data_IF_763679050028
#
_entry.id   IF_763679050028
#
_cell.length_a   1.000
_cell.length_b   1.000
_cell.length_c   1.000
_cell.angle_alpha   90.00
_cell.angle_beta   90.00
_cell.angle_gamma   90.00
#
_symmetry.space_group_name_H-M   'P 1'
#
loop_
_entity.id
_entity.type
_entity.pdbx_description
1 polymer ?
#
# COMPACT_ATOMS: atom_id res chain seq x y z
N UNK A 1 25.11 -18.11 29.50
CA UNK A 1 25.89 -18.25 31.30
C UNK A 1 24.15 -18.43 32.08
N UNK A 2 22.95 -18.08 31.31
CA UNK A 2 21.64 -18.12 31.62
C UNK A 2 20.81 -18.91 31.29
N UNK A 3 20.92 -19.52 30.09
CA UNK A 3 20.48 -19.96 28.89
C UNK A 3 19.28 -20.99 29.89
N UNK A 4 19.51 -21.87 30.15
CA UNK A 4 18.59 -22.85 31.34
C UNK A 4 17.81 -22.16 32.06
N UNK A 5 18.34 -21.08 32.75
CA UNK A 5 17.46 -19.87 34.10
C UNK A 5 16.20 -19.62 33.14
N UNK A 6 16.39 -18.82 31.79
CA UNK A 6 15.67 -18.53 30.90
C UNK A 6 14.61 -19.30 30.32
N UNK A 7 15.15 -20.72 29.71
CA UNK A 7 13.96 -21.42 29.23
C UNK A 7 12.86 -22.15 30.24
N UNK A 8 13.39 -22.17 31.64
CA UNK A 8 12.84 -22.58 32.22
C UNK A 8 11.49 -21.80 33.15
N UNK A 9 12.40 -20.18 32.80
CA UNK A 9 11.09 -18.99 33.15
C UNK A 9 9.98 -18.84 32.17
N UNK A 10 10.38 -19.14 30.92
CA UNK A 10 9.59 -19.05 29.52
C UNK A 10 8.76 -20.05 29.62
N UNK A 11 9.21 -21.03 29.94
CA UNK A 11 7.82 -22.90 30.41
C UNK A 11 7.01 -22.61 31.46
N UNK A 12 7.46 -21.92 32.59
CA UNK A 12 6.33 -21.74 33.67
C UNK A 12 5.45 -19.96 32.91
N UNK A 13 5.97 -19.77 32.14
CA UNK A 13 5.04 -18.58 31.89
C UNK A 13 3.88 -18.80 30.83
N UNK A 14 4.64 -20.14 29.76
CA UNK A 14 3.90 -20.58 28.83
C UNK A 14 2.76 -21.93 29.13
N UNK A 15 2.81 -22.24 30.44
CA UNK A 15 2.54 -22.88 31.21
C UNK A 15 1.11 -22.06 32.06
N UNK A 16 1.66 -21.21 32.54
CA UNK A 16 0.82 -20.00 33.05
C UNK A 16 -0.78 -19.77 32.33
N UNK A 17 0.33 -19.14 31.00
CA UNK A 17 -0.71 -18.45 29.62
C UNK A 17 -1.89 -19.38 29.46
N UNK A 18 -1.39 -20.72 29.52
CA UNK A 18 -2.09 -22.39 28.46
C UNK A 18 -3.15 -22.66 29.54
N UNK A 19 -2.72 -22.96 30.91
CA UNK A 19 -3.72 -23.04 31.77
C UNK A 19 -5.07 -22.14 31.99
N UNK A 20 -4.87 -20.33 31.93
CA UNK A 20 -5.61 -19.70 32.20
C UNK A 20 -6.39 -19.68 30.75
N UNK A 21 -6.14 -20.09 29.68
CA UNK A 21 -6.50 -19.99 28.26
C UNK A 21 -6.48 -18.76 27.71
N UNK A 22 -5.53 -17.44 28.46
CA UNK A 22 -5.57 -16.29 27.84
C UNK A 22 -5.01 -16.11 26.19
N UNK A 23 -6.16 -15.25 26.25
CA UNK A 23 -5.81 -15.34 24.31
C UNK A 23 -4.86 -13.87 24.35
N UNK A 24 -4.21 -15.09 23.41
CA UNK A 24 -2.45 -13.99 22.60
C UNK A 24 -2.50 -13.17 21.65
N UNK A 25 -3.38 -13.30 21.23
CA UNK A 25 -3.59 -12.42 19.45
C UNK A 25 -2.99 -11.55 19.30
N UNK A 26 -2.92 -10.51 20.16
CA UNK A 26 -2.53 -9.16 20.54
C UNK A 26 -1.16 -8.64 20.68
N UNK A 27 -0.26 -9.90 21.29
CA UNK A 27 0.64 -9.96 21.49
C UNK A 27 1.19 -11.26 20.96
N UNK A 28 0.95 -12.30 19.66
CA UNK A 28 1.54 -12.74 19.00
C UNK A 28 2.78 -12.76 18.40
N UNK A 29 2.80 -11.23 17.94
CA UNK A 29 4.52 -10.43 17.04
C UNK A 29 5.49 -10.93 18.14
N UNK A 30 5.03 -10.08 19.11
CA UNK A 30 6.27 -10.20 20.44
C UNK A 30 6.45 -11.35 20.83
N UNK A 31 5.87 -12.11 20.85
CA UNK A 31 5.94 -13.64 21.18
C UNK A 31 7.01 -14.30 20.36
N UNK A 32 6.25 -14.25 18.97
CA UNK A 32 7.69 -14.67 18.28
C UNK A 32 8.48 -14.27 18.14
N UNK A 33 8.93 -12.76 17.73
CA UNK A 33 10.26 -12.08 17.81
C UNK A 33 11.26 -12.14 18.53
N UNK A 34 10.79 -12.77 20.25
CA UNK A 34 11.56 -12.98 20.98
C UNK A 34 11.85 -14.95 20.76
N UNK A 35 11.07 -15.54 21.22
CA UNK A 35 10.87 -16.78 21.30
C UNK A 35 11.34 -18.14 20.15
N UNK A 36 11.52 -17.60 18.86
CA UNK A 36 11.94 -17.57 17.66
C UNK A 36 13.49 -17.45 17.84
N UNK A 37 14.15 -16.94 18.57
CA UNK A 37 15.62 -16.97 18.47
C UNK A 37 16.42 -17.42 19.39
N UNK A 38 17.50 -17.79 19.63
CA UNK A 38 17.97 -18.86 20.65
C UNK A 38 18.49 -17.84 21.83
N UNK A 39 17.93 -18.63 22.91
CA UNK A 39 18.07 -20.03 23.50
C UNK A 39 16.77 -20.57 22.92
N UNK A 40 15.81 -20.38 23.38
CA UNK A 40 14.48 -20.56 23.39
C UNK A 40 14.15 -21.43 22.09
N UNK A 41 13.82 -21.09 20.99
CA UNK A 41 13.28 -22.23 20.16
C UNK A 41 14.43 -23.34 19.66
N UNK A 42 15.14 -23.50 20.58
CA UNK A 42 15.94 -24.74 20.67
C UNK A 42 15.13 -25.98 21.61
N UNK A 43 14.17 -25.52 22.74
CA UNK A 43 13.80 -26.12 23.35
C UNK A 43 12.56 -26.47 22.97
N UNK A 44 12.34 -28.00 23.06
CA UNK A 44 11.00 -28.62 22.21
C UNK A 44 9.70 -28.32 22.53
N UNK A 45 9.81 -27.68 23.89
CA UNK A 45 8.22 -27.37 24.74
C UNK A 45 7.90 -25.71 24.06
N UNK A 46 8.90 -25.03 23.96
CA UNK A 46 8.87 -24.03 23.93
C UNK A 46 8.44 -23.74 22.16
N UNK A 47 9.52 -24.29 21.18
CA UNK A 47 8.77 -24.58 19.83
C UNK A 47 7.59 -25.45 19.23
N UNK A 48 7.56 -26.18 20.09
CA UNK A 48 5.71 -26.68 20.08
C UNK A 48 4.99 -26.07 20.25
N UNK A 49 5.22 -25.08 21.34
CA UNK A 49 3.90 -24.34 21.65
C UNK A 49 3.89 -23.27 20.67
N UNK A 50 5.19 -22.18 20.67
CA UNK A 50 5.23 -21.57 19.10
C UNK A 50 4.41 -21.31 18.35
N UNK A 51 5.06 -22.99 17.25
CA UNK A 51 4.62 -23.13 16.21
C UNK A 51 3.00 -22.92 16.51
N UNK A 52 1.84 -23.53 17.67
CA UNK A 52 0.75 -23.09 17.77
C UNK A 52 0.26 -21.62 17.44
N UNK A 53 1.40 -20.64 18.17
CA UNK A 53 0.84 -19.49 18.03
C UNK A 53 1.27 -18.38 16.45
N UNK A 54 2.31 -19.68 15.77
CA UNK A 54 2.82 -18.92 15.20
C UNK A 54 1.31 -19.55 13.83
N UNK A 55 0.54 -20.39 13.80
CA UNK A 55 -0.18 -20.67 12.81
C UNK A 55 -1.34 -19.32 12.71
N UNK A 56 -1.61 -18.89 13.64
CA UNK A 56 -2.67 -17.71 14.27
C UNK A 56 -2.15 -16.18 13.45
N UNK A 57 -0.83 -16.25 13.60
CA UNK A 57 0.01 -14.91 13.19
C UNK A 57 0.09 -15.04 11.27
N UNK A 58 0.23 -16.46 10.80
CA UNK A 58 0.57 -16.70 9.69
C UNK A 58 -1.11 -16.14 8.69
N UNK A 59 -1.50 -16.26 9.65
CA UNK A 59 -3.15 -16.11 8.91
C UNK A 59 -3.18 -14.57 8.62
N UNK A 60 -2.73 -13.39 9.22
CA UNK A 60 -2.74 -12.36 9.06
C UNK A 60 -2.44 -11.78 7.54
N UNK A 61 -1.40 -12.88 7.11
CA UNK A 61 -0.67 -12.77 6.22
C UNK A 61 -1.11 -13.27 4.87
N UNK A 62 -2.74 -13.82 4.89
CA UNK A 62 -3.59 -14.46 3.29
C UNK A 62 -3.84 -13.68 3.03
N UNK A 63 -4.29 -12.31 3.39
CA UNK A 63 -4.89 -11.52 2.45
C UNK A 63 -4.18 -10.05 2.35
N UNK A 64 -3.01 -10.06 3.24
CA UNK A 64 -2.03 -8.48 3.18
C UNK A 64 -0.59 -9.14 3.00
N UNK A 65 -0.32 -8.68 2.32
CA UNK A 65 1.27 -8.03 2.23
C UNK A 65 2.33 -8.56 3.34
N UNK A 66 3.08 -9.42 3.50
CA UNK A 66 4.54 -9.86 4.93
C UNK A 66 5.44 -8.99 4.36
N UNK A 67 5.60 -8.00 5.58
CA UNK A 67 6.79 -7.09 5.76
C UNK A 67 7.87 -7.63 5.91
N UNK A 68 8.94 -7.95 5.47
CA UNK A 68 10.42 -8.69 5.99
C UNK A 68 10.52 -9.09 7.41
N UNK A 69 10.14 -10.03 7.16
CA UNK A 69 10.79 -10.83 8.34
C UNK A 69 12.44 -11.29 9.22
N UNK A 70 12.60 -11.30 10.21
CA UNK A 70 13.83 -11.88 10.63
C UNK A 70 13.75 -13.62 10.01
N UNK A 71 14.87 -14.17 9.78
CA UNK A 71 15.55 -15.20 9.65
C UNK A 71 14.90 -16.14 10.43
N UNK A 72 14.89 -16.17 11.95
CA UNK A 72 14.28 -16.71 12.92
C UNK A 72 12.72 -16.74 12.86
N UNK A 73 12.07 -16.08 12.72
CA UNK A 73 10.45 -15.83 12.38
C UNK A 73 10.53 -16.89 11.00
N UNK A 74 11.10 -16.75 9.73
CA UNK A 74 10.66 -17.27 8.76
C UNK A 74 10.84 -18.92 9.26
N UNK A 75 12.38 -19.02 9.78
CA UNK A 75 12.02 -20.54 10.13
C UNK A 75 11.25 -21.18 11.11
N UNK A 76 10.44 -20.16 11.78
CA UNK A 76 9.72 -20.90 12.43
C UNK A 76 8.14 -21.16 11.58
N UNK A 77 8.22 -20.22 10.95
CA UNK A 77 7.09 -20.06 9.79
C UNK A 77 7.23 -21.55 8.86
N UNK A 78 8.18 -21.61 8.24
CA UNK A 78 8.56 -22.82 7.80
C UNK A 78 8.11 -24.54 8.16
N UNK A 79 8.39 -24.22 9.88
CA UNK A 79 8.33 -25.36 11.08
C UNK A 79 7.12 -25.75 11.32
N UNK A 80 6.08 -23.97 11.01
CA UNK A 80 4.75 -24.49 11.26
C UNK A 80 3.67 -24.78 10.21
N UNK A 81 4.46 -24.39 9.20
CA UNK A 81 3.37 -25.36 7.66
C UNK A 81 3.90 -26.94 7.27
N UNK A 82 5.47 -27.20 7.84
CA UNK A 82 5.34 -28.93 8.03
C UNK A 82 4.53 -29.50 9.45
N UNK A 83 4.31 -28.43 10.45
CA UNK A 83 3.39 -29.31 11.33
C UNK A 83 2.46 -29.23 11.15
N UNK A 84 1.57 -28.54 10.15
CA UNK A 84 0.12 -28.25 9.81
C UNK A 84 0.01 -28.41 8.55
N UNK A 85 0.23 -29.03 7.69
CA UNK A 85 0.14 -29.01 6.07
C UNK A 85 -0.55 -28.43 5.48
N UNK A 86 -2.31 -28.35 6.16
CA UNK A 86 -3.27 -28.03 6.04
C UNK A 86 -3.32 -26.51 5.40
N UNK A 87 -2.45 -25.75 6.22
CA UNK A 87 -1.85 -24.30 5.97
C UNK A 87 -1.35 -24.07 4.66
N UNK A 88 -0.72 -24.78 4.19
CA UNK A 88 -0.15 -24.87 2.74
C UNK A 88 -1.47 -24.64 1.96
N UNK A 89 -2.41 -24.86 2.08
CA UNK A 89 -4.01 -24.65 1.16
C UNK A 89 -4.72 -23.42 1.93
N UNK A 90 -5.08 -23.66 3.18
CA UNK A 90 -5.56 -22.56 3.91
C UNK A 90 -5.20 -21.49 3.79
N UNK A 91 -3.95 -21.09 4.24
CA UNK A 91 -3.19 -19.76 4.08
C UNK A 91 -1.97 -19.71 2.96
N UNK A 92 -2.51 -20.33 1.46
CA UNK A 92 -1.93 -20.08 0.80
C UNK A 92 -1.49 -18.95 0.11
N UNK A 93 -1.34 -17.73 0.41
CA UNK A 93 -1.07 -16.38 0.26
C UNK A 93 0.74 -16.23 1.26
N UNK A 94 -0.20 -16.43 2.77
CA UNK A 94 0.95 -16.57 3.20
C UNK A 94 1.87 -17.67 3.23
N UNK A 95 1.72 -18.96 2.50
CA UNK A 95 2.52 -19.64 2.33
C UNK A 95 3.96 -19.41 1.69
N UNK A 96 3.22 -18.54 -0.38
CA UNK A 96 3.70 -18.28 -0.92
C UNK A 96 5.05 -17.05 -0.75
N UNK A 97 4.28 -16.01 0.61
CA UNK A 97 5.17 -15.01 0.63
C UNK A 97 6.19 -15.63 1.73
N UNK A 98 6.15 -16.44 2.78
CA UNK A 98 7.46 -17.45 3.47
C UNK A 98 8.57 -17.73 2.39
N UNK A 99 7.78 -18.79 1.42
CA UNK A 99 9.22 -19.41 0.51
C UNK A 99 9.32 -18.08 -0.25
N UNK A 100 8.77 -16.91 -0.73
CA UNK A 100 9.55 -15.85 -1.47
C UNK A 100 10.77 -15.56 -0.50
N UNK A 101 10.56 -14.71 0.68
CA UNK A 101 11.44 -14.13 1.41
C UNK A 101 12.38 -15.45 1.64
N UNK A 102 12.35 -16.41 2.22
CA UNK A 102 13.15 -17.54 2.38
C UNK A 102 14.24 -17.57 1.48
N UNK A 103 13.60 -17.81 0.32
CA UNK A 103 14.78 -17.84 -0.82
C UNK A 103 15.44 -16.60 -1.65
N UNK A 104 14.84 -15.63 -1.43
CA UNK A 104 15.64 -14.00 -1.73
C UNK A 104 15.73 -13.35 -0.71
N UNK A 105 15.29 -12.92 0.54
CA UNK A 105 15.37 -11.73 0.91
C UNK A 105 16.04 -12.48 2.40
N UNK A 106 16.62 -13.53 2.91
CA UNK A 106 16.86 -14.22 3.72
C UNK A 106 18.32 -14.87 2.87
N UNK A 107 19.91 -14.10 3.88
CA UNK A 107 20.98 -14.98 3.48
C UNK A 107 21.22 -16.12 4.55
N UNK A 108 20.54 -16.98 3.88
CA UNK A 108 20.82 -18.62 4.56
C UNK A 108 20.56 -19.72 4.32
N UNK A 109 21.76 -20.23 3.29
CA UNK A 109 21.70 -22.04 2.71
C UNK A 109 21.00 -22.82 3.11
N UNK A 110 20.82 -23.10 4.37
CA UNK A 110 19.83 -24.11 5.80
C UNK A 110 18.42 -23.69 4.94
N UNK A 111 17.92 -22.24 5.31
CA UNK A 111 16.42 -21.95 5.55
C UNK A 111 16.23 -21.94 3.75
N UNK A 112 17.21 -21.78 2.79
CA UNK A 112 16.63 -21.82 1.55
C UNK A 112 16.38 -23.41 1.20
N UNK A 113 17.29 -24.14 1.78
CA UNK A 113 16.86 -25.73 1.43
C UNK A 113 15.80 -26.00 1.58
N UNK A 114 16.14 -25.55 2.83
CA UNK A 114 14.25 -26.02 3.80
C UNK A 114 12.85 -25.57 3.01
N UNK A 115 12.84 -24.17 2.75
CA UNK A 115 12.49 -23.79 1.54
C UNK A 115 11.86 -24.08 0.61
N UNK A 116 13.10 -24.71 -0.43
CA UNK A 116 12.66 -25.55 -1.49
C UNK A 116 12.34 -26.77 -1.25
N UNK A 117 12.71 -27.72 0.04
CA UNK A 117 11.89 -28.90 0.49
C UNK A 117 10.81 -29.27 0.78
N UNK A 118 9.90 -27.86 1.39
CA UNK A 118 8.90 -27.87 1.82
C UNK A 118 7.86 -27.27 0.55
N UNK A 119 8.38 -26.81 -0.31
CA UNK A 119 7.52 -26.19 -1.42
C UNK A 119 7.49 -27.08 -3.11
N UNK A 120 8.72 -28.13 -2.92
CA UNK A 120 8.65 -29.12 -3.31
C UNK A 120 7.95 -30.30 -3.11
N UNK A 121 7.40 -30.23 -1.39
CA UNK A 121 6.53 -30.99 -1.42
C UNK A 121 4.65 -30.55 -1.87
N UNK A 122 4.70 -29.18 -1.69
CA UNK A 122 3.44 -28.53 -2.19
C UNK A 122 3.09 -28.97 -3.65
N UNK A 123 4.21 -28.55 -4.78
CA UNK A 123 4.15 -28.76 -5.77
C UNK A 123 3.60 -30.41 -5.91
N UNK A 124 3.80 -31.33 -5.35
CA UNK A 124 3.46 -32.58 -5.37
C UNK A 124 1.60 -33.56 -5.04
N UNK A 125 1.29 -31.84 -4.37
CA UNK A 125 -0.25 -32.40 -3.93
C UNK A 125 -0.94 -32.43 -5.26
N UNK A 126 -2.05 -33.28 -5.05
CA UNK A 126 -3.15 -33.32 -6.23
C UNK A 126 -3.74 -32.19 -6.82
N UNK A 127 -3.92 -31.26 -6.18
CA UNK A 127 -4.35 -29.73 -6.32
C UNK A 127 -3.26 -28.88 -7.10
N UNK A 128 -2.35 -28.84 -7.41
CA UNK A 128 -0.81 -28.07 -7.52
C UNK A 128 -0.66 -29.02 -9.12
N UNK A 129 -0.18 -30.50 -8.86
CA UNK A 129 0.11 -31.22 -10.23
C UNK A 129 -0.48 -31.34 -11.45
N UNK A 130 -1.69 -30.48 -11.52
CA UNK A 130 -2.05 -29.97 -13.07
C UNK A 130 -1.48 -28.53 -13.35
N UNK A 131 -1.06 -28.01 -12.52
CA UNK A 131 -0.28 -26.36 -13.03
C UNK A 131 0.65 -26.20 -13.18
N UNK A 132 1.53 -27.46 -12.13
CA UNK A 132 3.07 -28.37 -12.74
C UNK A 132 3.42 -28.31 -13.92
N UNK A 133 2.07 -29.04 -14.76
CA UNK A 133 2.77 -29.78 -16.33
C UNK A 133 2.15 -28.66 -17.14
N UNK A 134 1.68 -27.56 -16.84
CA UNK A 134 1.71 -26.44 -17.96
C UNK A 134 2.69 -26.13 -18.58
N UNK A 135 2.50 -25.85 -20.05
CA UNK A 135 4.15 -25.43 -20.51
C UNK A 135 4.30 -24.03 -19.71
N UNK A 136 3.77 -23.44 -19.33
CA UNK A 136 4.12 -21.68 -18.63
C UNK A 136 5.16 -21.92 -17.12
N UNK A 137 5.04 -23.28 -16.60
CA UNK A 137 5.24 -23.40 -15.27
C UNK A 137 7.00 -23.59 -15.07
N UNK A 138 7.53 -22.80 -14.72
CA UNK A 138 9.31 -22.30 -14.07
C UNK A 138 9.72 -21.45 -15.51
N UNK A 139 10.24 -22.15 -16.17
CA UNK A 139 11.54 -21.68 -17.34
C UNK A 139 11.56 -22.43 -18.61
N UNK A 140 10.00 -22.66 -18.45
CA UNK A 140 9.35 -23.05 -19.56
C UNK A 140 10.02 -24.59 -20.00
N UNK A 141 10.37 -25.33 -18.77
CA UNK A 141 10.97 -27.07 -19.38
C UNK A 141 11.25 -27.65 -17.96
N UNK A 142 10.02 -28.64 -18.37
CA UNK A 142 11.04 -29.62 -17.17
C UNK A 142 9.89 -29.89 -16.29
N UNK A 143 8.97 -29.27 -15.77
CA UNK A 143 8.22 -29.11 -14.88
C UNK A 143 8.53 -29.26 -13.37
N UNK A 144 9.84 -28.50 -13.49
CA UNK A 144 10.24 -27.76 -12.23
C UNK A 144 10.42 -26.16 -12.15
N UNK A 145 10.39 -25.97 -10.64
CA UNK A 145 11.02 -24.88 -10.39
C UNK A 145 12.34 -24.22 -11.11
N UNK A 146 12.61 -23.09 -11.34
CA UNK A 146 13.82 -22.41 -11.80
C UNK A 146 14.33 -21.14 -10.62
N UNK A 147 14.49 -21.41 -9.25
CA UNK A 147 15.17 -20.28 -8.50
C UNK A 147 16.22 -19.73 -8.41
N UNK A 148 16.95 -20.10 -9.92
CA UNK A 148 18.20 -19.10 -10.29
C UNK A 148 17.60 -17.63 -11.24
N UNK A 149 16.63 -17.94 -12.12
CA UNK A 149 15.30 -16.94 -12.35
C UNK A 149 14.36 -16.65 -11.79
N UNK A 150 14.96 -15.31 -11.40
CA UNK A 150 13.81 -14.44 -10.60
C UNK A 150 12.53 -14.38 -11.51
N UNK A 151 12.77 -14.04 -13.06
CA UNK A 151 11.37 -14.16 -13.97
C UNK A 151 10.76 -15.63 -14.31
N UNK A 152 11.48 -16.76 -13.78
CA UNK A 152 10.69 -18.29 -14.01
C UNK A 152 8.87 -18.28 -13.20
N UNK A 153 8.62 -18.73 -13.91
CA UNK A 153 6.54 -18.79 -13.31
C UNK A 153 6.80 -20.13 -12.35
N UNK A 154 7.14 -19.52 -11.20
CA UNK A 154 8.00 -20.81 -10.06
C UNK A 154 6.62 -20.77 -9.32
N UNK A 155 6.02 -19.34 -8.83
CA UNK A 155 4.80 -19.49 -8.07
C UNK A 155 3.22 -20.17 -8.87
N UNK A 156 2.67 -20.76 -7.72
CA UNK A 156 1.24 -21.18 -7.97
C UNK A 156 0.56 -20.83 -6.58
N UNK A 157 -0.17 -19.99 -6.77
CA UNK A 157 -1.52 -19.45 -6.22
C UNK A 157 -2.41 -19.94 -5.99
N UNK A 158 -3.57 -20.10 -5.11
CA UNK A 158 -4.76 -20.26 -5.16
C UNK A 158 -5.48 -19.21 -4.42
N UNK A 159 -7.28 -19.18 -5.30
CA UNK A 159 -8.26 -18.00 -4.61
C UNK A 159 -8.23 -18.23 -3.36
N UNK A 160 -8.77 -17.63 -2.72
CA UNK A 160 -8.88 -17.32 -1.11
C UNK A 160 -10.15 -18.02 -0.65
N UNK A 161 -11.46 -18.25 -1.51
CA UNK A 161 -12.31 -18.20 -1.21
C UNK A 161 -13.28 -19.20 -1.82
N UNK A 162 -12.49 -19.38 -3.12
CA UNK A 162 -13.39 -21.09 -4.21
C UNK A 162 -11.50 -21.26 -4.56
N UNK A 163 -11.15 -23.01 -4.74
CA UNK A 163 -10.08 -22.98 -5.48
C UNK A 163 -10.31 -23.30 -6.73
N UNK A 164 -11.38 -22.25 -7.21
CA UNK A 164 -11.59 -22.35 -8.95
C UNK A 164 -10.65 -21.86 -9.64
N UNK A 165 -10.24 -20.95 -9.16
CA UNK A 165 -9.07 -19.92 -9.57
C UNK A 165 -7.59 -20.31 -9.46
N UNK A 166 -6.69 -20.34 -10.11
CA UNK A 166 -5.06 -20.66 -9.59
C UNK A 166 -4.23 -19.28 -10.49
N UNK A 167 -3.16 -18.59 -10.35
CA UNK A 167 -2.33 -17.41 -10.88
C UNK A 167 -1.13 -18.17 -10.52
N UNK A 168 -0.60 -18.27 -11.74
CA UNK A 168 0.97 -18.58 -11.73
C UNK A 168 1.79 -17.36 -11.79
N UNK A 169 2.83 -17.24 -11.56
CA UNK A 169 3.53 -16.05 -11.21
C UNK A 169 5.04 -16.04 -10.94
N UNK A 170 6.40 -15.32 -11.43
CA UNK A 170 7.39 -14.97 -11.43
C UNK A 170 7.48 -14.34 -9.92
N UNK A 171 8.89 -14.51 -9.33
CA UNK A 171 9.29 -13.66 -7.98
C UNK A 171 9.02 -12.26 -8.40
N UNK A 172 9.97 -12.00 -9.67
CA UNK A 172 9.68 -10.61 -9.79
C UNK A 172 8.01 -9.85 -9.90
N UNK A 173 7.30 -10.68 -10.86
CA UNK A 173 5.67 -10.40 -10.46
C UNK A 173 5.13 -10.56 -9.53
N UNK A 174 5.54 -11.35 -8.56
CA UNK A 174 5.10 -11.57 -7.34
C UNK A 174 5.25 -9.94 -6.33
N UNK A 175 6.53 -10.08 -6.29
CA UNK A 175 7.57 -8.61 -5.36
C UNK A 175 6.65 -7.76 -5.81
N UNK A 176 6.45 -6.98 -7.41
CA UNK A 176 5.81 -6.05 -8.02
C UNK A 176 4.15 -5.95 -7.59
N UNK A 177 3.72 -7.24 -7.31
CA UNK A 177 2.13 -7.02 -6.89
C UNK A 177 1.87 -6.56 -5.90
N UNK A 178 3.06 -7.29 -5.19
CA UNK A 178 2.89 -7.32 -3.92
C UNK A 178 3.37 -5.49 -3.12
N UNK A 179 3.90 -5.41 -3.53
CA UNK A 179 4.79 -4.04 -3.33
C UNK A 179 4.70 -3.19 -4.57
N UNK A 180 4.20 -2.39 -5.47
CA UNK A 180 4.01 -1.71 -6.56
C UNK A 180 4.93 -0.80 -6.15
N UNK A 181 6.16 -0.50 -7.59
CA UNK A 181 7.02 0.56 -7.69
C UNK A 181 6.27 1.61 -7.87
N UNK A 182 5.82 2.17 -7.14
CA UNK A 182 5.19 3.83 -7.07
C UNK A 182 5.69 5.18 -7.74
N UNK A 183 7.10 4.72 -8.55
CA UNK A 183 7.68 5.76 -8.88
C UNK A 183 8.24 5.20 -10.87
N UNK A 184 7.14 4.04 -10.62
CA UNK A 184 7.32 3.61 -12.07
C UNK A 184 5.80 3.91 -13.29
N UNK A 185 6.56 4.68 -14.27
CA UNK A 185 4.78 5.30 -14.93
C UNK A 185 5.00 3.98 -15.49
N UNK A 186 3.69 3.45 -16.11
CA UNK A 186 2.70 1.93 -16.39
C UNK A 186 3.72 0.54 -16.08
N UNK A 187 3.62 0.97 -14.87
CA UNK A 187 3.56 -0.53 -14.39
C UNK A 187 2.88 -1.68 -14.47
N UNK A 188 3.29 -2.88 -14.84
CA UNK A 188 2.25 -3.83 -15.77
C UNK A 188 1.73 -4.58 -14.53
N UNK A 189 0.73 -4.88 -13.51
CA UNK A 189 0.10 -5.64 -12.73
C UNK A 189 -0.10 -6.99 -13.62
N UNK A 190 -0.18 -7.02 -14.82
CA UNK A 190 -0.96 -8.26 -15.37
C UNK A 190 0.01 -9.31 -16.31
N UNK A 191 1.45 -9.17 -15.26
CA UNK A 191 2.38 -10.22 -15.98
C UNK A 191 1.96 -11.55 -15.24
N UNK A 192 0.79 -12.14 -15.50
CA UNK A 192 0.90 -13.51 -14.66
C UNK A 192 -0.03 -14.20 -15.74
N UNK A 193 -0.16 -16.11 -15.61
CA UNK A 193 -1.19 -16.75 -16.01
C UNK A 193 -1.65 -16.82 -14.81
N UNK A 194 -3.34 -16.24 -15.71
CA UNK A 194 -4.65 -17.32 -15.09
C UNK A 194 -5.46 -18.18 -15.28
N UNK A 195 -5.35 -18.94 -14.62
CA UNK A 195 -6.25 -19.99 -14.93
C UNK A 195 -7.70 -20.47 -14.17
N UNK A 196 -9.15 -20.53 -14.62
CA UNK A 196 -9.73 -20.83 -14.27
C UNK A 196 -10.26 -22.74 -14.93
N UNK A 197 -10.26 -23.58 -13.36
CA UNK A 197 -10.55 -24.81 -13.57
C UNK A 197 -8.99 -25.59 -14.67
N UNK A 198 -7.85 -24.94 -14.93
CA UNK A 198 -7.03 -25.36 -15.27
C UNK A 198 -7.08 -25.01 -17.08
N UNK A 199 -7.88 -24.08 -17.38
CA UNK A 199 -8.26 -23.22 -18.68
C UNK A 199 -7.59 -21.79 -18.26
N UNK A 200 -6.47 -21.46 -19.14
CA UNK A 200 -5.93 -20.12 -19.19
C UNK A 200 -6.14 -19.42 -19.86
N UNK A 201 -7.23 -18.62 -18.86
CA UNK A 201 -7.75 -17.10 -19.42
C UNK A 201 -6.90 -16.17 -19.67
N UNK A 202 -7.61 -15.48 -20.82
CA UNK A 202 -6.97 -13.85 -21.56
C UNK A 202 -6.96 -13.17 -20.87
N UNK A 203 -6.18 -11.70 -20.96
CA UNK A 203 -6.81 -10.66 -20.12
C UNK A 203 -7.84 -10.18 -20.46
N UNK A 204 -8.82 -10.12 -21.80
CA UNK A 204 -9.72 -9.93 -22.25
C UNK A 204 -10.89 -10.29 -21.28
N UNK A 205 -10.68 -11.70 -20.51
CA UNK A 205 -11.76 -12.53 -20.21
C UNK A 205 -11.79 -12.16 -18.71
N UNK A 206 -11.30 -11.42 -17.78
CA UNK A 206 -11.36 -10.94 -16.76
C UNK A 206 -10.55 -9.24 -16.18
N UNK A 207 -11.71 -8.52 -15.04
CA UNK A 207 -11.44 -7.34 -14.81
C UNK A 207 -10.41 -7.53 -13.72
N UNK A 208 -9.06 -7.05 -13.62
CA UNK A 208 -8.19 -7.09 -12.72
C UNK A 208 -8.65 -6.93 -11.24
N UNK A 209 -9.24 -5.35 -11.11
CA UNK A 209 -10.17 -5.13 -9.60
C UNK A 209 -11.01 -6.42 -9.31
N UNK A 210 -11.50 -6.69 -9.94
CA UNK A 210 -12.19 -8.29 -9.26
C UNK A 210 -11.57 -9.69 -9.33
N UNK A 211 -10.44 -9.69 -9.86
CA UNK A 211 -9.41 -10.89 -9.80
C UNK A 211 -8.75 -10.14 -8.24
N UNK A 212 -7.87 -9.19 -7.96
CA UNK A 212 -7.23 -8.82 -6.48
C UNK A 212 -8.61 -8.96 -5.89
N UNK A 213 -9.72 -8.42 -5.68
CA UNK A 213 -10.64 -8.01 -4.70
C UNK A 213 -11.25 -9.25 -4.26
N UNK A 214 -11.80 -9.85 -5.57
CA UNK A 214 -12.53 -11.19 -5.16
C UNK A 214 -11.68 -12.39 -4.72
N UNK A 215 -11.14 -12.72 -5.38
CA UNK A 215 -10.19 -13.96 -5.61
C UNK A 215 -8.81 -14.35 -5.10
N UNK A 216 -7.68 -13.31 -5.51
CA UNK A 216 -5.93 -12.77 -4.91
C UNK A 216 -6.16 -11.46 -3.68
N UNK A 217 -7.06 -11.57 -2.65
CA UNK A 217 -6.87 -9.83 -1.99
C UNK A 217 -5.96 -9.85 -1.30
N UNK A 218 -4.55 -10.83 -1.13
CA UNK A 218 -3.29 -10.23 -1.47
C UNK A 218 -3.01 -9.20 -1.99
N UNK A 219 -3.24 -9.05 -3.43
CA UNK A 219 -2.69 -8.11 -4.22
C UNK A 219 -3.67 -6.62 -4.37
N UNK A 220 -4.34 -6.64 -3.97
CA UNK A 220 -5.66 -5.92 -3.94
C UNK A 220 -4.84 -4.34 -3.34
N UNK A 221 -4.55 -4.10 -2.22
CA UNK A 221 -3.72 -3.47 -1.49
C UNK A 221 -3.03 -2.25 -2.50
N UNK A 222 -2.21 -3.30 -2.71
CA UNK A 222 -0.91 -3.20 -4.14
C UNK A 222 -1.31 -2.13 -5.29
N UNK A 223 -2.72 -3.01 -5.57
CA UNK A 223 -3.24 -2.48 -6.85
C UNK A 223 -4.04 -1.55 -6.70
N UNK A 224 -4.58 -1.32 -5.84
CA UNK A 224 -5.72 -0.26 -5.34
C UNK A 224 -4.21 1.06 -5.03
N UNK A 225 -2.75 0.79 -4.24
CA UNK A 225 -1.89 2.10 -4.59
C UNK A 225 -1.24 2.33 -5.53
N UNK A 226 -0.86 1.29 -6.51
CA UNK A 226 -0.83 2.05 -7.81
C UNK A 226 -1.64 2.66 -8.63
N UNK A 227 -3.39 2.41 -8.61
CA UNK A 227 -4.10 3.42 -9.18
C UNK A 227 -4.05 4.24 -8.88
N UNK A 228 -4.34 4.67 -7.52
CA UNK A 228 -4.13 5.97 -6.70
C UNK A 228 -3.27 6.58 -7.65
N UNK A 229 -2.00 6.33 -7.36
CA UNK A 229 -0.77 6.88 -7.88
C UNK A 229 -0.78 7.30 -9.07
N UNK A 230 -0.98 6.19 -9.82
CA UNK A 230 -1.01 6.68 -11.47
C UNK A 230 -2.17 7.81 -11.49
N UNK A 231 -3.38 7.58 -11.35
CA UNK A 231 -4.15 8.62 -11.06
C UNK A 231 -3.89 9.83 -10.75
N UNK A 232 -2.80 9.96 -9.41
CA UNK A 232 -3.11 11.32 -8.65
C UNK A 232 -1.40 12.00 -10.14
N UNK A 233 -0.81 11.20 -10.72
CA UNK A 233 0.34 10.95 -11.51
C UNK A 233 -0.27 11.67 -12.89
N UNK A 234 -1.24 11.53 -12.96
CA UNK A 234 -2.23 11.64 -14.11
C UNK A 234 -2.91 13.34 -14.42
N UNK A 235 -2.75 13.54 -12.75
CA UNK A 235 -3.33 14.76 -12.42
C UNK A 235 -2.45 15.71 -12.43
N UNK A 236 -1.21 15.27 -11.48
CA UNK A 236 0.20 16.18 -12.40
C UNK A 236 0.76 16.42 -13.76
N UNK A 237 0.32 15.68 -14.41
CA UNK A 237 0.74 15.73 -16.15
C UNK A 237 -0.32 16.06 -16.69
N UNK A 238 -1.55 16.85 -15.99
CA UNK A 238 -2.34 17.98 -16.90
C UNK A 238 -1.84 19.63 -16.12
N UNK A 239 -0.69 19.71 -14.85
CA UNK A 239 0.10 20.59 -14.51
C UNK A 239 1.08 21.19 -15.78
N UNK A 240 1.40 20.63 -16.65
CA UNK A 240 2.39 20.53 -17.78
C UNK A 240 3.53 21.58 -17.20
N UNK A 241 4.00 20.51 -15.89
CA UNK A 241 5.17 20.81 -15.01
C UNK A 241 6.13 20.51 -15.92
N UNK A 242 7.47 21.35 -15.63
CA UNK A 242 8.90 20.52 -16.20
C UNK A 242 9.28 19.50 -15.28
N UNK A 243 10.39 18.99 -15.83
CA UNK A 243 10.92 17.73 -15.45
C UNK A 243 10.96 17.67 -14.10
N UNK A 244 11.80 19.30 -13.62
CA UNK A 244 12.17 19.04 -12.29
C UNK A 244 10.97 19.33 -11.46
N UNK A 245 9.96 19.94 -11.56
CA UNK A 245 9.30 20.42 -10.38
C UNK A 245 7.91 19.30 -10.68
N UNK A 246 8.27 18.51 -11.48
CA UNK A 246 7.27 16.97 -11.79
C UNK A 246 7.96 16.09 -10.82
N UNK A 247 9.31 16.19 -10.59
CA UNK A 247 10.01 14.76 -10.06
C UNK A 247 10.03 15.10 -8.87
N UNK A 248 9.83 16.55 -8.22
CA UNK A 248 9.96 17.32 -6.80
C UNK A 248 8.57 16.61 -6.51
N UNK A 249 7.23 16.98 -7.08
CA UNK A 249 6.24 16.81 -6.48
C UNK A 249 5.93 15.52 -6.28
N UNK A 250 6.26 14.61 -7.64
CA UNK A 250 6.75 13.02 -7.31
C UNK A 250 7.26 12.65 -6.13
N UNK A 251 8.54 12.42 -6.13
CA UNK A 251 9.32 12.73 -4.75
C UNK A 251 8.87 12.67 -3.73
N UNK A 252 8.05 14.16 -2.99
CA UNK A 252 7.52 14.34 -2.02
C UNK A 252 6.46 13.36 -1.57
N UNK A 253 5.83 12.53 -2.58
CA UNK A 253 4.52 11.68 -2.01
C UNK A 253 5.26 10.63 -1.49
N UNK A 254 6.61 10.40 -1.55
CA UNK A 254 6.91 9.23 -1.30
C UNK A 254 7.79 9.46 0.32
N UNK A 255 7.29 10.15 1.13
CA UNK A 255 8.32 10.64 2.05
C UNK A 255 7.32 11.63 3.12
N UNK A 256 7.23 11.55 4.37
CA UNK A 256 6.52 12.22 5.38
C UNK A 256 6.99 13.79 5.58
N UNK A 257 8.03 13.41 5.00
CA UNK A 257 9.02 14.64 5.26
C UNK A 257 10.21 14.83 4.02
N UNK A 258 9.90 16.23 3.76
CA UNK A 258 10.84 16.33 2.41
C UNK A 258 12.18 17.62 2.88
N UNK A 259 13.38 17.48 2.05
CA UNK A 259 13.96 17.88 1.87
C UNK A 259 13.68 19.29 1.26
N UNK A 260 13.78 18.90 0.14
CA UNK A 260 13.63 19.59 -1.02
C UNK A 260 12.28 20.32 -0.89
N UNK A 261 12.57 21.92 -1.18
CA UNK A 261 11.74 23.14 -0.73
C UNK A 261 11.54 24.32 -1.77
N UNK A 262 9.99 24.56 -2.38
CA UNK A 262 9.80 25.65 -2.61
C UNK A 262 9.19 26.76 -2.85
N UNK A 263 9.97 27.07 -2.07
CA UNK A 263 10.32 29.21 -1.71
C UNK A 263 11.13 29.66 -2.21
N UNK A 264 12.00 29.68 -2.97
CA UNK A 264 13.01 30.63 -3.53
C UNK A 264 11.66 31.09 -4.39
N UNK A 265 12.41 32.77 -4.59
CA UNK A 265 11.71 33.57 -5.39
C UNK A 265 11.49 33.33 -6.77
N UNK A 266 12.53 32.59 -7.34
CA UNK A 266 12.60 31.91 -8.96
C UNK A 266 11.64 31.27 -8.87
N UNK A 267 11.48 29.94 -8.12
CA UNK A 267 10.66 28.73 -8.10
C UNK A 267 9.02 29.08 -8.30
N UNK A 268 9.07 29.91 -6.78
CA UNK A 268 7.75 30.43 -7.02
C UNK A 268 6.94 31.59 -8.36
N UNK A 269 7.68 32.20 -9.11
CA UNK A 269 7.42 32.74 -9.99
C UNK A 269 6.88 31.84 -11.18
N UNK A 270 7.77 30.86 -11.11
CA UNK A 270 7.63 29.76 -12.41
C UNK A 270 6.48 29.18 -11.53
N UNK A 271 6.55 28.70 -10.59
CA UNK A 271 5.18 27.92 -10.43
C UNK A 271 3.56 28.61 -10.61
N UNK A 272 3.61 29.60 -10.20
CA UNK A 272 2.50 30.45 -10.63
C UNK A 272 2.17 31.13 -12.04
N UNK A 273 3.76 30.80 -12.99
CA UNK A 273 3.66 31.11 -14.23
C UNK A 273 2.86 29.58 -14.61
N UNK A 274 3.07 28.43 -14.31
CA UNK A 274 2.64 27.43 -14.93
C UNK A 274 1.25 27.02 -14.42
N UNK A 275 0.35 27.11 -13.22
CA UNK A 275 -0.42 27.00 -13.08
C UNK A 275 -1.85 28.21 -12.67
N UNK A 276 -1.53 29.87 -13.01
CA UNK A 276 -2.51 30.81 -13.04
C UNK A 276 -3.03 30.86 -14.43
N UNK A 277 -4.23 31.00 -14.60
CA UNK A 277 -5.36 30.45 -15.89
C UNK A 277 -4.61 29.31 -16.64
N UNK A 278 -4.06 28.47 -16.11
CA UNK A 278 -4.43 27.09 -16.53
C UNK A 278 -5.19 26.44 -15.78
N UNK A 279 -4.73 26.10 -14.31
CA UNK A 279 -5.74 25.15 -13.23
C UNK A 279 -6.51 26.14 -12.20
N UNK A 280 -6.05 27.22 -11.91
CA UNK A 280 -6.75 28.31 -11.54
C UNK A 280 -7.06 29.66 -11.87
N UNK A 281 -7.84 30.71 -11.50
CA UNK A 281 -7.59 31.88 -11.83
C UNK A 281 -8.29 32.74 -10.99
N UNK A 282 -7.55 33.78 -10.43
CA UNK A 282 -7.55 35.30 -10.02
C UNK A 282 -9.12 36.00 -10.63
N UNK A 283 -10.07 36.02 -9.50
CA UNK A 283 -11.55 36.32 -9.93
C UNK A 283 -11.11 38.25 -9.06
N UNK A 284 -11.23 37.94 -7.49
CA UNK A 284 -11.31 38.89 -7.05
C UNK A 284 -10.18 38.91 -5.98
N UNK A 285 -10.14 39.93 -4.90
CA UNK A 285 -9.13 40.00 -4.04
C UNK A 285 -9.62 38.76 -2.66
N UNK A 286 -8.89 37.90 -2.83
CA UNK A 286 -9.60 36.88 -1.65
C UNK A 286 -10.82 35.46 -2.40
N UNK A 287 -10.66 35.92 -3.88
CA UNK A 287 -11.54 34.72 -4.57
C UNK A 287 -10.62 34.57 -5.70
N UNK A 288 -10.59 32.66 -5.24
CA UNK A 288 -10.05 31.83 -6.25
C UNK A 288 -10.12 30.94 -7.01
N UNK A 289 -10.38 30.90 -8.72
CA UNK A 289 -11.31 30.10 -8.81
C UNK A 289 -10.73 28.35 -9.82
N UNK A 290 -11.20 27.35 -9.93
CA UNK A 290 -10.33 26.48 -11.00
C UNK A 290 -11.28 26.37 -12.22
N UNK A 291 -10.03 26.75 -13.01
CA UNK A 291 -10.64 26.61 -14.54
C UNK A 291 -11.58 26.07 -14.75
N UNK A 292 -12.60 26.19 -15.66
CA UNK A 292 -13.47 25.22 -16.31
C UNK A 292 -13.20 23.63 -16.96
N UNK A 293 -11.99 24.34 -17.21
CA UNK A 293 -11.01 23.30 -18.52
C UNK A 293 -10.31 22.27 -17.30
N UNK A 294 -9.80 22.63 -16.39
CA UNK A 294 -9.21 22.16 -15.19
C UNK A 294 -10.15 21.18 -14.50
N UNK A 295 -11.31 21.80 -14.29
CA UNK A 295 -12.10 20.93 -13.35
C UNK A 295 -13.03 20.29 -13.97
N UNK A 296 -12.88 20.12 -15.39
CA UNK A 296 -13.44 19.45 -16.28
C UNK A 296 -12.68 18.23 -16.47
N UNK A 297 -11.04 18.57 -16.71
CA UNK A 297 -10.11 17.63 -16.34
C UNK A 297 -9.76 16.60 -15.18
N UNK A 298 -9.66 16.99 -13.95
CA UNK A 298 -10.30 16.69 -13.13
C UNK A 298 -11.18 15.16 -13.07
N UNK A 299 -13.00 15.63 -13.57
CA UNK A 299 -13.74 15.08 -13.65
C UNK A 299 -13.84 13.67 -14.99
N UNK A 300 -12.99 14.12 -15.64
CA UNK A 300 -12.32 13.20 -16.80
C UNK A 300 -11.52 12.07 -15.90
N UNK A 301 -10.45 12.83 -15.17
CA UNK A 301 -9.32 11.57 -14.62
C UNK A 301 -9.55 10.91 -13.99
N UNK A 302 -10.50 11.27 -12.97
CA UNK A 302 -11.10 10.69 -11.66
C UNK A 302 -12.50 9.96 -12.00
N UNK A 303 -13.36 10.14 -12.99
CA UNK A 303 -14.10 9.55 -13.79
C UNK A 303 -15.56 10.22 -12.48
N UNK A 304 -15.00 10.98 -12.69
CA UNK A 304 -16.63 11.59 -11.53
C UNK A 304 -17.46 12.13 -12.48
N UNK A 305 -17.95 12.42 -13.91
CA UNK A 305 -18.94 13.13 -14.83
C UNK A 305 -19.89 12.61 -14.27
N UNK A 306 -20.29 11.26 -13.96
CA UNK A 306 -21.93 10.53 -14.16
C UNK A 306 -22.11 10.95 -12.31
N UNK A 307 -20.83 10.71 -11.56
CA UNK A 307 -21.36 10.43 -9.96
C UNK A 307 -21.96 11.93 -8.97
N UNK A 308 -22.46 12.09 -8.06
CA UNK A 308 -23.26 13.20 -7.41
C UNK A 308 -22.21 14.28 -7.34
N UNK A 309 -22.92 15.44 -6.92
CA UNK A 309 -22.26 16.69 -6.77
C UNK A 309 -21.49 16.63 -5.42
N UNK A 310 -22.10 15.70 -4.37
CA UNK A 310 -21.78 15.74 -3.41
C UNK A 310 -20.04 14.90 -3.21
N UNK A 311 -20.38 13.67 -4.23
CA UNK A 311 -19.05 12.44 -4.15
C UNK A 311 -17.73 13.33 -4.91
N UNK A 312 -18.03 14.21 -5.81
CA UNK A 312 -17.31 15.23 -6.29
C UNK A 312 -16.63 16.08 -5.75
N UNK A 313 -17.59 16.68 -4.65
CA UNK A 313 -16.93 17.68 -3.92
C UNK A 313 -15.88 17.17 -2.88
N UNK A 314 -16.58 15.93 -2.24
CA UNK A 314 -15.19 15.31 -1.37
C UNK A 314 -14.29 14.66 -2.09
N UNK A 315 -14.27 14.33 -3.56
CA UNK A 315 -13.18 14.00 -4.15
C UNK A 315 -12.51 15.32 -3.94
N UNK A 316 -12.56 16.75 -4.34
CA UNK A 316 -12.22 18.29 -5.03
C UNK A 316 -11.54 18.77 -3.77
N UNK A 317 -12.46 18.19 -2.75
CA UNK A 317 -11.71 18.69 -1.21
C UNK A 317 -10.73 17.97 -0.92
N UNK A 318 -10.70 16.38 -0.91
CA UNK A 318 -9.29 15.44 -0.40
C UNK A 318 -8.01 15.92 -1.62
N UNK A 319 -8.16 16.25 -3.32
CA UNK A 319 -7.29 16.88 -3.53
C UNK A 319 -6.77 17.93 -2.94
N UNK A 320 -7.88 18.61 -2.97
CA UNK A 320 -7.54 20.33 -2.12
C UNK A 320 -6.77 20.07 -0.93
N UNK A 321 -6.74 19.16 0.18
CA UNK A 321 -6.20 18.72 1.42
C UNK A 321 -4.91 18.37 1.05
N UNK A 322 -4.67 17.49 0.18
CA UNK A 322 -3.57 17.18 -0.69
C UNK A 322 -2.23 17.93 -1.11
N UNK A 323 -2.84 19.38 -1.91
CA UNK A 323 -2.15 20.00 -2.35
C UNK A 323 -1.95 21.21 -0.86
N UNK A 324 -2.70 20.98 0.08
CA UNK A 324 -2.33 21.90 0.83
C UNK A 324 -1.04 21.29 2.25
N UNK A 325 -1.47 19.67 1.90
CA UNK A 325 -0.30 19.40 2.76
C UNK A 325 1.26 19.51 1.74
N UNK A 326 1.11 19.28 0.61
CA UNK A 326 2.46 19.78 -0.30
C UNK A 326 2.80 21.69 -0.16
N UNK A 327 1.99 22.38 0.60
CA UNK A 327 2.34 23.72 1.07
C UNK A 327 3.55 23.74 2.45
N UNK A 328 2.90 22.92 3.19
CA UNK A 328 3.73 22.49 4.66
C UNK A 328 4.87 22.21 4.68
N UNK A 329 5.45 23.08 6.04
CA UNK A 329 6.82 22.92 6.28
C UNK A 329 7.56 21.59 6.22
N UNK A 330 6.78 20.72 6.47
CA UNK A 330 6.84 18.83 6.16
C UNK A 330 7.12 18.97 4.79
N UNK A 331 6.63 19.48 3.92
CA UNK A 331 7.20 18.85 2.42
C UNK A 331 7.47 20.02 1.74
N UNK A 332 6.68 20.82 0.72
CA UNK A 332 7.66 22.20 -0.02
C UNK A 332 7.69 23.58 0.81
N UNK A 333 7.10 23.33 1.43
CA UNK A 333 6.99 25.01 2.68
C UNK A 333 7.95 24.98 3.95
N UNK A 334 9.03 25.89 4.67
CA UNK A 334 9.41 26.59 5.22
C UNK A 334 8.30 26.11 6.35
N UNK A 335 9.33 26.81 7.72
CA UNK A 335 8.62 27.09 8.99
C UNK A 335 7.60 28.48 8.68
N UNK A 336 8.02 29.29 7.84
CA UNK A 336 7.69 30.73 7.68
C UNK A 336 7.11 31.66 6.42
N UNK A 337 7.98 30.78 5.20
CA UNK A 337 7.30 30.76 3.95
C UNK A 337 6.48 29.27 3.15
N UNK A 338 6.03 29.69 2.28
CA UNK A 338 4.56 27.88 1.61
C UNK A 338 4.97 28.31 -0.07
N UNK A 339 4.76 27.71 -0.98
CA UNK A 339 4.59 27.64 -2.23
C UNK A 339 3.23 28.79 -2.64
N UNK A 340 3.07 30.01 -3.03
CA UNK A 340 2.05 30.79 -2.88
C UNK A 340 1.10 30.12 -3.82
N UNK A 341 1.66 29.92 -5.12
CA UNK A 341 0.57 29.05 -6.20
C UNK A 341 -0.28 27.83 -6.13
N UNK A 342 0.96 27.11 -5.37
CA UNK A 342 0.10 25.87 -4.32
C UNK A 342 -1.17 25.96 -3.80
N UNK A 343 -0.63 27.14 -2.33
CA UNK A 343 -1.65 27.50 -1.46
C UNK A 343 -3.15 28.01 -2.23
N UNK A 344 -2.94 29.01 -3.40
CA UNK A 344 -3.84 29.56 -4.16
C UNK A 344 -4.70 28.78 -5.10
N UNK A 345 -4.20 27.41 -5.58
CA UNK A 345 -5.19 26.27 -6.09
C UNK A 345 -5.61 25.68 -5.33
N UNK A 346 -4.63 25.46 -3.88
CA UNK A 346 -5.74 24.32 -3.28
C UNK A 346 -6.76 25.31 -2.29
N UNK A 347 -6.69 26.59 -2.62
CA UNK A 347 -8.00 27.44 -2.19
C UNK A 347 -9.15 27.25 -2.95
N UNK A 348 -8.67 27.42 -4.89
CA UNK A 348 -10.25 27.32 -5.70
C UNK A 348 -10.40 26.08 -5.61
N UNK A 349 -9.51 25.07 -5.62
CA UNK A 349 -10.18 23.63 -5.23
C UNK A 349 -11.55 23.64 -3.96
N UNK A 350 -10.61 23.90 -3.01
CA UNK A 350 -11.59 24.31 -1.46
C UNK A 350 -13.12 25.11 -1.80
N UNK A 351 -12.63 26.34 -2.70
CA UNK A 351 -13.85 27.16 -3.36
C UNK A 351 -14.98 26.08 -3.88
N UNK A 352 -14.55 24.94 -4.90
CA UNK A 352 -15.17 24.62 -5.85
C UNK A 352 -15.88 23.36 -5.09
N UNK A 353 -15.07 22.84 -4.28
CA UNK A 353 -16.14 21.79 -3.25
C UNK A 353 -17.35 22.22 -2.50
N UNK A 354 -17.04 23.56 -2.10
CA UNK A 354 -17.68 24.09 -1.25
C UNK A 354 -19.20 24.34 -2.11
N UNK A 355 -18.91 24.74 -3.44
CA UNK A 355 -20.03 25.18 -4.23
C UNK A 355 -20.58 24.32 -4.93
N UNK A 356 -19.98 23.06 -4.71
CA UNK A 356 -20.94 21.56 -5.50
C UNK A 356 -21.70 21.15 -4.30
N UNK A 357 -20.89 21.21 -2.49
CA UNK A 357 -21.86 20.63 -1.85
C UNK A 357 -21.42 20.86 -0.48
N UNK A 358 -22.18 22.43 -0.03
CA UNK A 358 -21.49 23.14 1.43
C UNK A 358 -21.50 22.25 2.80
N UNK A 359 -22.95 21.07 2.40
CA UNK A 359 -23.03 20.18 3.58
C UNK A 359 -22.04 19.15 4.17
N UNK A 360 -20.72 18.73 3.25
CA UNK A 360 -20.14 18.17 3.18
C UNK A 360 -18.82 18.74 4.71
N UNK A 361 -19.09 20.18 4.75
CA UNK A 361 -18.62 20.98 5.78
C UNK A 361 -19.40 21.06 6.57
N UNK A 362 -18.75 21.64 7.97
CA UNK A 362 -19.22 21.44 9.64
C UNK A 362 -19.87 22.92 9.86
N UNK A 363 -19.67 23.95 8.64
CA UNK A 363 -19.61 25.19 9.16
C UNK A 363 -19.46 26.50 7.72
N UNK A 364 -19.74 27.02 7.51
CA UNK A 364 -19.35 28.35 6.43
C UNK A 364 -18.04 28.90 7.32
N UNK A 365 -18.80 29.22 8.28
CA UNK A 365 -17.09 29.51 9.13
C UNK A 365 -15.59 28.96 8.97
N UNK A 366 -16.12 27.48 9.12
CA UNK A 366 -15.13 26.85 8.75
C UNK A 366 -13.96 26.73 7.68
N UNK A 367 -14.82 26.85 6.89
CA UNK A 367 -14.52 27.47 5.31
C UNK A 367 -13.73 28.53 5.35
N UNK A 368 -14.32 29.26 5.56
CA UNK A 368 -13.48 30.83 5.63
C UNK A 368 -12.66 31.13 6.36
N UNK A 369 -12.54 30.24 7.88
CA UNK A 369 -11.10 29.85 8.22
C UNK A 369 -10.59 29.37 7.37
N UNK A 370 -10.37 28.97 6.74
CA UNK A 370 -9.50 27.72 6.03
C UNK A 370 -8.79 28.51 4.87
N UNK A 371 -9.81 29.00 3.95
CA UNK A 371 -9.25 30.28 2.76
C UNK A 371 -8.66 31.35 3.77
N UNK A 372 -9.01 31.64 4.56
CA UNK A 372 -8.08 32.63 5.28
C UNK A 372 -6.17 32.52 5.98
N UNK A 373 -6.49 31.14 6.04
CA UNK A 373 -5.41 30.50 6.41
C UNK A 373 -4.46 30.11 5.12
N UNK A 374 -5.24 29.81 4.06
CA UNK A 374 -4.43 29.38 2.54
C UNK A 374 -3.61 30.61 1.83
N UNK A 375 -4.82 31.67 2.37
CA UNK A 375 -4.33 33.08 1.44
C UNK A 375 -3.52 34.18 2.86
N UNK A 376 -3.60 33.67 3.99
CA UNK A 376 -2.59 34.63 4.71
C UNK A 376 -3.02 35.86 5.40
N UNK A 377 -4.63 35.94 5.49
CA UNK A 377 -5.70 36.96 5.48
C UNK A 377 -5.37 36.32 7.20
N UNK A 378 -6.48 37.98 7.96
CA UNK A 378 -6.63 38.51 9.07
C UNK A 378 -6.50 37.65 10.22
N UNK A 379 -4.75 38.10 10.18
CA UNK A 379 -3.61 37.50 11.62
C UNK A 379 -3.92 36.34 11.71
N UNK A 380 -4.21 35.60 10.92
CA UNK A 380 -4.62 33.74 10.68
C UNK A 380 -3.09 33.13 11.19
N UNK A 381 -2.85 32.29 11.71
CA UNK A 381 -1.64 31.72 11.84
C UNK A 381 -1.45 30.81 10.86
N UNK A 382 -0.63 31.52 9.48
CA UNK A 382 -0.66 30.96 8.52
C UNK A 382 0.14 29.51 7.87
N UNK A 383 0.89 28.66 9.33
CA UNK A 383 1.16 27.54 9.02
C UNK A 383 0.20 26.48 7.90
N UNK A 384 0.77 25.97 6.99
CA UNK A 384 -0.31 25.26 6.27
C UNK A 384 -0.21 23.86 7.30
N UNK A 385 0.90 23.56 7.69
CA UNK A 385 0.82 22.28 8.29
C UNK A 385 -0.48 21.73 9.00
N UNK A 386 -0.73 22.94 10.19
CA UNK A 386 -1.90 22.80 11.18
C UNK A 386 -3.29 22.66 10.22
N UNK A 387 -2.99 23.96 9.01
CA UNK A 387 -4.35 23.44 7.87
C UNK A 387 -4.73 21.84 7.65
N UNK A 388 -3.76 21.81 6.93
CA UNK A 388 -3.70 20.30 6.26
C UNK A 388 -3.68 19.17 7.37
N UNK A 389 -3.41 18.92 8.46
CA UNK A 389 -4.12 18.12 9.22
C UNK A 389 -5.38 18.55 9.66
N UNK A 390 -5.82 19.41 9.88
CA UNK A 390 -7.05 20.06 9.90
C UNK A 390 -8.03 19.47 8.95
N UNK A 391 -7.81 20.03 7.77
CA UNK A 391 -8.55 19.21 6.62
C UNK A 391 -8.66 17.84 6.45
N UNK A 392 -7.44 17.28 6.24
CA UNK A 392 -7.19 15.47 6.39
C UNK A 392 -8.16 15.19 7.51
N UNK A 393 -7.65 15.29 9.01
CA UNK A 393 -8.68 15.10 9.92
C UNK A 393 -10.23 14.57 9.36
N UNK A 394 -10.73 16.26 8.78
CA UNK A 394 -11.88 16.60 8.89
C UNK A 394 -12.52 15.27 7.34
N UNK A 395 -12.10 15.16 6.67
CA UNK A 395 -12.06 14.26 5.36
C UNK A 395 -12.13 12.86 5.73
N UNK A 396 -10.90 12.30 6.56
CA UNK A 396 -11.27 11.82 7.67
C UNK A 396 -12.35 10.93 8.21
N UNK A 397 -12.61 12.15 8.74
CA UNK A 397 -14.17 11.73 9.80
C UNK A 397 -15.41 11.54 8.54
N UNK A 398 -15.46 12.48 7.59
CA UNK A 398 -16.80 12.28 7.16
C UNK A 398 -17.26 11.52 5.37
N UNK A 399 -15.81 11.30 5.25
CA UNK A 399 -15.44 10.54 3.93
C UNK A 399 -14.19 9.73 3.60
N UNK A 400 -13.86 8.88 4.42
CA UNK A 400 -12.81 8.57 4.58
C UNK A 400 -12.40 7.51 3.33
N UNK A 401 -13.02 7.10 3.04
CA UNK A 401 -13.28 6.34 1.50
C UNK A 401 -12.29 7.01 0.33
N UNK A 402 -12.99 8.42 0.24
CA UNK A 402 -12.53 9.02 -0.89
C UNK A 402 -11.52 9.89 -0.23
N UNK A 403 -11.19 9.79 0.60
CA UNK A 403 -9.75 10.44 1.06
C UNK A 403 -8.31 9.63 0.63
N UNK A 404 -8.62 7.97 0.86
CA UNK A 404 -7.79 6.78 0.81
C UNK A 404 -7.26 7.04 -0.54
N UNK A 405 -8.50 7.32 -1.45
CA UNK A 405 -8.02 7.26 -3.12
C UNK A 405 -7.16 8.30 -3.93
N UNK A 406 -6.73 9.42 -3.11
CA UNK A 406 -5.77 10.43 -3.53
C UNK A 406 -4.90 10.83 -2.51
N UNK A 407 -5.02 10.54 -1.28
CA UNK A 407 -3.80 11.03 -0.11
C UNK A 407 -2.78 10.48 -0.35
N UNK A 408 -1.66 10.16 -0.40
CA UNK A 408 -0.40 9.35 -0.57
C UNK A 408 -0.02 8.83 0.60
N UNK A 409 0.36 7.29 0.47
CA UNK A 409 0.59 6.57 1.86
C UNK A 409 1.14 6.82 3.10
N UNK A 410 2.25 7.63 2.95
CA UNK A 410 3.09 8.10 3.65
C UNK A 410 2.99 9.63 4.27
N UNK A 411 1.56 10.14 3.86
CA UNK A 411 1.05 11.75 4.31
C UNK A 411 -0.44 10.89 5.00
N UNK A 412 -0.40 9.73 5.51
CA UNK A 412 -1.80 9.00 6.00
C UNK A 412 -1.54 9.53 7.83
#
# INVERSE_FOLDING_TARGET
MYDAAKIDMIKQIIASLSNQRVDISSVSASLIDILAEPPYYADAEISNWLKGVCANFIEKFNDWPMPLQKESVINLMIDTFQLYPDLLFSCNSAFIQTISQAIYEIDSAELKQKATTIYDHYLKSSQIQPYVQMDDFGSYSNNKVDWSDKNAANYILFSSNEQSYAMMLSQNVLAGMLMPNLTGKDQVLNQFFLYQQQNNLNQTDYQLEDIFKNKFPIFYSGYQSLLRINTFNRLLDLLDLDEKLYDILIAATKKSISTEKLVNPEEQIQLEKLLTNKAYQFIAPNDYQLTEKFYQDILNIYKLKEVTDKEKAEKIFSLSAVFVKYTSSAILGTETESPNALRYFSCAMLNKAYELCPTIFDSEQQVTEWKNRLLGLGKSFSCTAVLSSAMIDHARKQFSNELATVLPPDWY
#
